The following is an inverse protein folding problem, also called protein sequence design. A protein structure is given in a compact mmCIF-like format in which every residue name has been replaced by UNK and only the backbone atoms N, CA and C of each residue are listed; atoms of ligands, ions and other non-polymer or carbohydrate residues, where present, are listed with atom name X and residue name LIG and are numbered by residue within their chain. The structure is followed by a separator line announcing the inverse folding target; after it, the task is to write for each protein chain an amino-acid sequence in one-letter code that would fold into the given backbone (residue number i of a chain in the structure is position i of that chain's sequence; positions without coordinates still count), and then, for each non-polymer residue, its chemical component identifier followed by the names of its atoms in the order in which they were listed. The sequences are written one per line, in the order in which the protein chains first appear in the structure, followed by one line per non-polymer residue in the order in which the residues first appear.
data_IF_378461126657
#
_entry.id   IF_378461126657
#
_cell.length_a   1.000
_cell.length_b   1.000
_cell.length_c   1.000
_cell.angle_alpha   90.00
_cell.angle_beta   90.00
_cell.angle_gamma   90.00
#
_symmetry.space_group_name_H-M   'P 1'
#
loop_
_entity.id
_entity.type
_entity.pdbx_description
1 polymer ?
#
# COMPACT_ATOMS: atom_id res chain seq x y z
N UNK A 1 5.30 15.14 -8.92
CA UNK A 1 4.67 16.02 -7.75
C UNK A 1 5.42 14.94 -6.35
N UNK A 2 5.61 15.67 -5.38
CA UNK A 2 6.36 15.14 -4.03
C UNK A 2 5.14 14.72 -3.45
N UNK A 3 5.03 13.05 -2.94
CA UNK A 3 4.01 12.56 -2.28
C UNK A 3 3.92 12.79 -0.48
N UNK A 4 2.58 13.33 -0.20
CA UNK A 4 2.61 13.83 1.10
C UNK A 4 3.03 12.55 1.73
N UNK A 5 3.77 12.44 2.55
CA UNK A 5 3.88 11.45 3.54
C UNK A 5 3.15 11.49 5.13
N UNK A 6 2.24 9.98 5.12
CA UNK A 6 1.56 10.40 6.26
C UNK A 6 2.25 9.31 7.75
N UNK A 7 2.08 10.12 8.89
CA UNK A 7 2.55 9.11 9.80
C UNK A 7 2.35 7.45 9.94
N UNK A 8 1.20 7.28 9.19
CA UNK A 8 0.86 6.11 8.91
C UNK A 8 1.75 4.92 7.83
N UNK A 9 2.12 5.76 7.23
CA UNK A 9 3.00 5.21 6.13
C UNK A 9 4.20 3.87 6.42
N UNK A 10 4.29 3.00 5.69
CA UNK A 10 5.47 2.23 6.39
C UNK A 10 6.94 2.98 5.95
N UNK A 11 7.77 2.28 6.84
CA UNK A 11 8.82 2.35 6.74
C UNK A 11 9.87 1.58 5.72
N UNK A 12 11.08 1.86 5.36
CA UNK A 12 11.79 0.85 4.94
C UNK A 12 11.78 -0.61 5.27
N UNK A 13 12.66 -0.91 6.64
CA UNK A 13 12.15 -1.71 7.27
C UNK A 13 11.24 -2.62 7.36
N UNK A 14 9.87 -1.91 7.39
CA UNK A 14 8.20 -2.72 7.82
C UNK A 14 7.92 -3.59 6.36
N UNK A 15 8.39 -2.16 5.09
CA UNK A 15 8.06 -2.59 4.00
C UNK A 15 9.00 -3.85 3.49
N UNK A 16 10.07 -4.05 3.89
CA UNK A 16 10.97 -5.18 3.91
C UNK A 16 10.22 -6.38 3.97
N UNK A 17 9.88 -6.70 5.55
CA UNK A 17 9.05 -7.58 6.11
C UNK A 17 8.03 -8.03 5.24
N UNK A 18 7.06 -7.49 4.74
CA UNK A 18 5.98 -7.48 3.95
C UNK A 18 5.61 -7.96 2.67
N UNK A 19 6.93 -7.35 1.87
CA UNK A 19 6.89 -7.05 0.51
C UNK A 19 6.73 -8.31 -0.04
N UNK A 20 7.62 -9.66 0.54
CA UNK A 20 7.73 -10.91 -0.19
C UNK A 20 5.95 -11.96 -0.32
N UNK A 21 5.16 -11.40 1.18
CA UNK A 21 3.82 -11.94 0.70
C UNK A 21 2.94 -11.44 -0.42
N UNK A 22 3.90 -10.28 -1.51
CA UNK A 22 2.67 -10.22 -1.95
C UNK A 22 3.30 -10.82 -3.54
N UNK A 23 1.69 -11.51 -4.93
CA UNK A 23 2.42 -12.07 -5.87
C UNK A 23 3.54 -11.54 -6.39
N UNK A 24 4.62 -11.83 -7.09
CA UNK A 24 5.14 -11.37 -8.48
C UNK A 24 4.04 -10.90 -9.40
N UNK A 25 4.50 -9.63 -9.49
CA UNK A 25 3.75 -8.73 -10.63
C UNK A 25 3.85 -9.91 -12.05
N UNK A 26 2.53 -10.43 -12.41
CA UNK A 26 2.73 -11.61 -13.43
C UNK A 26 2.95 -10.98 -14.67
N UNK A 27 4.17 -11.28 -15.43
CA UNK A 27 5.09 -10.49 -16.43
C UNK A 27 5.07 -11.41 -17.90
N UNK A 28 4.45 -13.19 -17.21
CA UNK A 28 4.84 -14.38 -17.92
C UNK A 28 3.43 -14.80 -18.53
N UNK A 29 2.62 -14.57 -17.93
CA UNK A 29 1.10 -15.27 -18.50
C UNK A 29 0.29 -13.80 -19.08
N UNK A 30 0.06 -13.55 -20.17
CA UNK A 30 -0.17 -13.02 -21.16
C UNK A 30 -2.18 -12.61 -21.10
N UNK A 31 -2.50 -12.59 -19.44
CA UNK A 31 -3.71 -12.66 -19.02
C UNK A 31 -4.10 -11.25 -18.05
N UNK A 32 -4.88 -10.22 -18.62
CA UNK A 32 -5.18 -8.88 -18.03
C UNK A 32 -4.11 -7.55 -17.56
N UNK A 33 -4.52 -6.44 -17.42
CA UNK A 33 -3.94 -5.65 -16.95
C UNK A 33 -2.70 -5.39 -16.20
N UNK A 34 -1.72 -5.33 -16.96
CA UNK A 34 0.20 -5.00 -16.26
C UNK A 34 -0.10 -4.52 -15.14
N UNK A 35 0.02 -4.54 -14.19
CA UNK A 35 0.07 -3.75 -12.57
C UNK A 35 0.95 -2.69 -13.04
N UNK A 36 0.58 -1.41 -13.27
CA UNK A 36 1.70 0.04 -12.82
C UNK A 36 2.12 0.63 -11.63
N UNK A 37 1.04 -0.02 -10.80
CA UNK A 37 0.91 0.24 -9.24
C UNK A 37 1.99 -0.06 -8.49
N UNK A 38 2.53 0.82 -7.79
CA UNK A 38 3.56 0.28 -6.57
C UNK A 38 2.74 -0.36 -5.70
N UNK A 39 3.11 -1.50 -5.37
CA UNK A 39 2.23 -2.22 -3.76
C UNK A 39 2.76 -1.28 -2.73
N UNK A 40 3.73 -0.89 -2.33
CA UNK A 40 3.91 0.18 -1.30
C UNK A 40 2.73 1.22 -0.83
N UNK A 41 2.22 1.67 -2.03
CA UNK A 41 1.37 3.10 -2.36
C UNK A 41 0.12 2.20 -2.20
N UNK A 42 -0.24 1.40 -2.47
CA UNK A 42 -1.78 0.46 -2.10
C UNK A 42 -1.64 0.12 -0.41
N UNK A 43 -0.48 -0.06 0.04
CA UNK A 43 -0.72 -0.56 1.68
C UNK A 43 -0.50 1.00 2.41
N UNK A 44 -0.20 1.60 1.80
CA UNK A 44 -0.06 3.29 2.86
C UNK A 44 -1.06 3.61 2.75
N UNK A 45 -2.07 3.68 1.48
CA UNK A 45 -3.51 4.07 1.22
C UNK A 45 -4.34 3.16 2.04
N UNK A 46 -4.30 1.97 2.22
CA UNK A 46 -4.99 1.40 3.18
C UNK A 46 -5.02 1.80 4.48
N UNK A 47 -3.53 1.92 5.16
CA UNK A 47 -3.37 2.38 6.50
C UNK A 47 -3.97 3.83 6.92
N UNK A 48 -3.86 4.54 5.83
CA UNK A 48 -4.58 5.90 6.09
C UNK A 48 -6.21 5.77 6.42
N UNK A 49 -6.40 4.68 5.90
CA UNK A 49 -8.23 4.49 5.59
C UNK A 49 -8.67 3.87 7.03
N UNK A 50 -7.73 3.35 7.44
CA UNK A 50 -7.77 2.59 9.42
C UNK A 50 -7.86 4.40 9.93
N UNK A 51 -7.27 4.57 10.17
CA UNK A 51 -7.16 5.72 11.04
C UNK A 51 -7.94 6.80 10.79
N UNK A 52 -8.48 7.13 9.34
CA UNK A 52 -9.72 8.31 9.45
C UNK A 52 -10.74 7.62 9.46
N UNK A 53 -11.31 6.39 9.88
CA UNK A 53 -12.24 5.58 10.08
C UNK A 53 -12.72 5.99 11.25
N UNK A 54 -12.32 5.25 12.46
CA UNK A 54 -11.95 5.05 13.89
C UNK A 54 -12.30 6.11 14.48
N UNK A 55 -11.49 7.47 14.14
CA UNK A 55 -11.83 8.97 14.89
C UNK A 55 -13.66 9.54 14.19
N UNK A 56 -14.29 8.77 14.16
CA UNK A 56 -15.29 9.56 13.30
C UNK A 56 -16.99 8.68 14.03
N UNK A 57 -16.61 7.85 14.95
CA UNK A 57 -17.35 6.77 15.51
C UNK A 57 -17.16 7.45 17.11
N UNK A 58 -16.84 8.30 17.44
CA UNK A 58 -16.98 8.92 18.56
C UNK A 58 -18.01 10.32 19.13
N UNK A 59 -18.80 10.19 19.74
CA UNK A 59 -20.12 10.69 19.78
C UNK A 59 -21.05 11.39 18.96
#
# INVERSE_FOLDING_TARGET
MSRKRYPTDLTDQQWEIIKDMFPAAKSDVAQGRKRTTNLREVVNAILILDKKWIGSISV
#
